data_IF_632473751367
#
_entry.id   IF_632473751367
#
_cell.length_a   1.000
_cell.length_b   1.000
_cell.length_c   1.000
_cell.angle_alpha   90.00
_cell.angle_beta   90.00
_cell.angle_gamma   90.00
#
_symmetry.space_group_name_H-M   'P 1'
#
loop_
_entity.id
_entity.type
_entity.pdbx_description
1 polymer ?
#
# COMPACT_ATOMS: atom_id res chain seq x y z
N UNK A 1 -19.50 22.67 -3.07
CA UNK A 1 -17.68 22.27 -3.34
C UNK A 1 -17.92 21.15 -4.52
N UNK A 2 -17.54 21.61 -6.00
CA UNK A 2 -17.37 20.79 -7.13
C UNK A 2 -17.37 19.53 -6.86
N UNK A 3 -17.62 18.33 -7.64
CA UNK A 3 -17.53 16.85 -7.23
C UNK A 3 -16.43 16.73 -8.11
N UNK A 4 -15.53 17.78 -9.14
CA UNK A 4 -14.55 17.55 -9.48
C UNK A 4 -13.14 17.68 -8.16
N UNK A 5 -13.56 18.52 -7.18
CA UNK A 5 -12.83 18.85 -6.75
C UNK A 5 -12.34 17.56 -5.48
N UNK A 6 -13.42 16.80 -5.63
CA UNK A 6 -13.67 15.89 -4.49
C UNK A 6 -12.73 14.66 -5.38
N UNK A 7 -13.19 14.72 -6.22
CA UNK A 7 -12.43 13.86 -7.07
C UNK A 7 -11.17 13.46 -7.28
N UNK A 8 -10.32 14.99 -7.66
CA UNK A 8 -8.87 15.23 -8.01
C UNK A 8 -8.44 15.13 -6.05
N UNK A 9 -8.80 15.39 -4.73
CA UNK A 9 -8.61 15.04 -3.71
C UNK A 9 -8.68 13.46 -4.02
N UNK A 10 -9.18 13.02 -3.91
CA UNK A 10 -9.70 11.31 -4.03
C UNK A 10 -8.37 10.30 -4.80
N UNK A 11 -8.04 11.53 -6.00
CA UNK A 11 -7.15 10.48 -6.31
C UNK A 11 -5.69 10.22 -6.66
N UNK A 12 -5.37 11.62 -5.67
CA UNK A 12 -4.30 12.62 -5.32
C UNK A 12 -4.01 11.39 -4.11
N UNK A 13 -4.74 11.21 -2.77
CA UNK A 13 -5.05 10.07 -1.96
C UNK A 13 -4.30 8.80 -2.26
N UNK A 14 -4.79 8.45 -3.17
CA UNK A 14 -4.90 6.55 -3.55
C UNK A 14 -3.55 6.63 -4.07
N UNK A 15 -2.97 8.07 -5.56
CA UNK A 15 -1.69 7.60 -5.97
C UNK A 15 -0.50 7.81 -5.07
N UNK A 16 -0.60 8.61 -3.98
CA UNK A 16 0.28 9.11 -3.12
C UNK A 16 0.51 7.94 -2.10
N UNK A 17 -0.32 7.55 -1.74
CA UNK A 17 -0.52 6.24 -0.59
C UNK A 17 -0.27 4.70 -1.58
N UNK A 18 -0.49 4.59 -2.71
CA UNK A 18 -0.08 3.54 -3.63
C UNK A 18 1.57 3.79 -3.73
N UNK A 19 1.95 5.04 -4.22
CA UNK A 19 3.45 5.01 -4.48
C UNK A 19 4.26 5.23 -3.66
N UNK A 20 4.10 5.58 -2.24
CA UNK A 20 4.77 5.51 -1.10
C UNK A 20 4.65 4.04 -0.10
N UNK A 21 3.62 3.39 -0.09
CA UNK A 21 3.89 1.37 -0.38
C UNK A 21 4.43 0.83 -1.41
N UNK A 22 4.14 1.35 -1.97
CA UNK A 22 5.62 0.33 -3.35
C UNK A 22 7.14 1.04 -2.69
N UNK A 23 7.45 2.18 -2.97
CA UNK A 23 8.53 2.73 -2.62
C UNK A 23 8.91 1.54 -1.09
N UNK A 24 8.36 1.71 -0.41
CA UNK A 24 8.82 0.91 0.54
C UNK A 24 8.63 -0.55 0.24
N UNK A 25 7.73 -1.25 -0.31
CA UNK A 25 8.18 -2.62 -0.31
C UNK A 25 9.86 -3.12 -1.42
N UNK A 26 9.43 -1.81 -2.27
CA UNK A 26 10.57 -1.90 -3.17
C UNK A 26 11.74 -2.02 -2.54
N UNK A 27 11.73 -0.99 -1.37
CA UNK A 27 13.06 -1.14 -0.48
C UNK A 27 13.42 -2.20 0.29
N UNK A 28 12.44 -2.82 0.96
CA UNK A 28 12.29 -3.98 1.20
C UNK A 28 12.84 -4.88 0.42
N UNK A 29 12.42 -5.49 -0.26
CA UNK A 29 12.88 -6.10 -1.61
C UNK A 29 13.96 -6.32 -2.02
N UNK A 30 14.72 -5.07 -2.19
CA UNK A 30 16.39 -4.55 -2.27
C UNK A 30 17.06 -4.67 -1.14
N UNK A 31 16.75 -4.62 -0.05
CA UNK A 31 17.22 -5.12 1.19
C UNK A 31 17.41 -6.86 1.27
N UNK A 32 16.31 -7.41 1.23
CA UNK A 32 16.49 -8.67 1.00
C UNK A 32 17.21 -9.54 -0.07
N UNK A 33 17.35 -8.77 -1.53
CA UNK A 33 18.30 -9.50 -2.24
C UNK A 33 19.58 -9.11 -2.19
N UNK A 34 20.02 -7.40 -1.55
CA UNK A 34 21.73 -7.48 -0.91
C UNK A 34 21.88 -8.07 0.13
N UNK A 35 21.05 -8.71 0.92
CA UNK A 35 21.33 -9.51 1.81
C UNK A 35 21.74 -10.93 1.18
N UNK A 36 21.64 -11.33 -0.03
CA UNK A 36 22.16 -12.77 -0.33
C UNK A 36 23.42 -12.67 -1.08
N UNK A 37 24.61 -13.67 -0.98
CA UNK A 37 25.81 -13.95 -1.18
C UNK A 37 26.48 -13.74 -2.90
N UNK A 38 26.79 -12.85 -2.81
CA UNK A 38 27.49 -12.05 -4.46
C UNK A 38 26.98 -11.05 -4.82
N UNK A 39 25.51 -10.81 -4.42
CA UNK A 39 24.88 -9.53 -4.98
C UNK A 39 25.16 -8.56 -4.33
N UNK A 40 25.94 -8.18 -3.28
CA UNK A 40 26.30 -7.22 -2.81
C UNK A 40 27.51 -6.82 -3.97
N UNK A 41 28.39 -7.37 -4.75
CA UNK A 41 29.53 -7.23 -5.25
C UNK A 41 29.48 -7.02 -6.18
N UNK A 42 28.31 -7.51 -7.30
CA UNK A 42 27.82 -7.78 -8.42
C UNK A 42 26.94 -5.50 -8.45
N UNK A 43 26.51 -5.85 -7.65
CA UNK A 43 25.38 -4.60 -7.48
C UNK A 43 25.67 -4.03 -6.35
N UNK A 44 26.61 -3.02 -6.54
CA UNK A 44 26.44 -2.08 -4.99
C UNK A 44 25.91 -1.15 -4.77
N UNK A 45 24.87 -0.57 -5.97
CA UNK A 45 24.01 0.70 -6.01
C UNK A 45 22.57 0.37 -5.50
N UNK A 46 22.62 -1.40 -5.44
CA UNK A 46 21.09 -1.96 -4.94
C UNK A 46 21.06 -1.61 -3.15
N UNK A 47 22.49 -1.49 -2.77
CA UNK A 47 22.49 -1.67 -1.15
C UNK A 47 21.31 -0.55 -0.58
N UNK A 48 20.65 -0.35 0.38
CA UNK A 48 19.80 0.09 1.18
C UNK A 48 20.31 0.35 2.67
N UNK A 49 20.10 1.73 3.25
CA UNK A 49 20.69 1.96 4.17
C UNK A 49 19.65 1.12 5.53
N UNK A 50 20.21 1.25 7.01
CA UNK A 50 19.13 0.55 7.69
C UNK A 50 18.76 1.28 7.83
N UNK A 51 18.72 3.05 8.16
CA UNK A 51 17.19 3.41 8.17
C UNK A 51 16.28 3.89 6.92
N UNK A 52 16.48 3.96 5.52
CA UNK A 52 15.53 3.49 4.77
C UNK A 52 14.72 1.99 4.82
N UNK A 53 15.66 1.19 5.52
CA UNK A 53 14.60 -0.15 6.01
C UNK A 53 13.74 0.31 7.20
N UNK A 54 14.14 0.92 8.25
CA UNK A 54 13.29 1.20 9.34
C UNK A 54 11.98 2.19 8.63
N UNK A 55 12.46 3.35 8.30
CA UNK A 55 11.45 4.01 7.34
C UNK A 55 10.37 3.46 6.74
N UNK A 56 11.07 2.71 5.41
CA UNK A 56 9.96 1.72 4.72
C UNK A 56 9.12 0.53 5.76
N UNK A 57 9.47 0.34 6.84
CA UNK A 57 8.77 -0.65 7.83
C UNK A 57 7.93 0.51 8.65
N UNK A 58 8.00 1.35 8.73
CA UNK A 58 7.08 2.43 9.46
C UNK A 58 6.22 3.01 8.36
N UNK A 59 6.67 3.10 7.51
CA UNK A 59 5.44 3.73 6.07
C UNK A 59 4.47 2.26 5.84
N UNK A 60 5.06 1.23 5.85
CA UNK A 60 3.99 0.07 5.59
C UNK A 60 3.13 -0.13 6.85
N UNK A 61 3.92 -0.12 7.85
CA UNK A 61 2.87 -0.31 9.23
C UNK A 61 2.32 0.75 9.19
N UNK A 62 2.22 1.91 9.22
CA UNK A 62 1.39 3.31 9.15
C UNK A 62 0.07 3.13 7.69
N UNK A 63 0.52 2.37 6.73
CA UNK A 63 -0.86 2.38 5.86
C UNK A 63 -1.15 1.14 6.42
N UNK A 64 -0.92 0.03 6.42
CA UNK A 64 -1.48 -1.41 6.82
C UNK A 64 -2.50 -0.70 8.20
N UNK A 65 -1.86 -0.19 9.29
CA UNK A 65 -2.63 0.20 9.98
C UNK A 65 -3.90 1.20 10.27
N UNK A 66 -3.61 1.92 8.96
CA UNK A 66 -4.93 2.79 8.50
C UNK A 66 -6.17 1.54 7.52
N UNK A 67 -5.80 0.39 7.24
CA UNK A 67 -6.30 -0.33 6.83
C UNK A 67 -7.05 -0.99 8.01
N UNK A 68 -6.11 -1.42 9.07
CA UNK A 68 -6.86 -2.25 9.69
C UNK A 68 -7.54 -1.48 10.51
N UNK A 69 -7.81 -0.07 10.31
CA UNK A 69 -8.54 0.84 11.40
C UNK A 69 -9.83 1.07 10.61
N UNK A 70 -9.30 0.98 9.55
CA UNK A 70 -10.94 1.06 8.14
C UNK A 70 -11.36 -0.23 8.31
N UNK A 71 -11.04 -1.18 8.72
CA UNK A 71 -11.78 -2.95 8.60
C UNK A 71 -13.00 -2.21 9.97
N UNK A 72 -12.32 -1.72 11.20
CA UNK A 72 -12.82 -2.39 12.11
C UNK A 72 -13.67 -1.04 12.68
N UNK A 73 -13.50 0.03 12.24
CA UNK A 73 -14.47 1.63 12.38
C UNK A 73 -15.04 2.09 11.38
N UNK A 74 -14.70 1.51 10.32
CA UNK A 74 -14.98 2.41 9.05
C UNK A 74 -14.78 4.14 8.59
N UNK A 75 -13.38 4.47 9.87
CA UNK A 75 -13.32 5.22 10.17
C UNK A 75 -13.33 6.86 8.68
N UNK A 76 -14.43 7.59 8.75
CA UNK A 76 -14.33 8.23 7.81
C UNK A 76 -13.42 9.51 7.47
N UNK A 77 -12.53 9.37 8.58
CA UNK A 77 -11.34 10.33 8.21
C UNK A 77 -9.75 9.90 7.58
N UNK A 78 -10.26 8.67 7.24
CA UNK A 78 -8.88 7.47 6.66
C UNK A 78 -9.19 7.85 4.66
N UNK A 79 -8.01 8.24 4.15
CA UNK A 79 -8.08 8.59 2.99
C UNK A 79 -8.80 7.33 2.32
N UNK A 80 -8.94 6.30 2.97
CA UNK A 80 -9.02 4.67 2.35
C UNK A 80 -10.90 4.91 2.59
N UNK A 81 -11.19 5.10 3.26
CA UNK A 81 -12.73 5.98 3.21
C UNK A 81 -13.29 6.06 2.52
N UNK A 82 -12.68 6.63 2.02
CA UNK A 82 -12.70 7.51 0.04
C UNK A 82 -13.50 6.77 -1.04
N UNK A 83 -12.77 5.04 -0.65
CA UNK A 83 -12.59 4.50 -1.43
C UNK A 83 -13.48 3.66 -1.32
N UNK A 84 -14.26 3.54 -0.07
CA UNK A 84 -15.69 2.07 0.24
C UNK A 84 -16.60 2.25 -0.71
N UNK A 85 -16.98 3.28 -1.74
CA UNK A 85 -17.66 3.50 -2.99
C UNK A 85 -17.58 2.63 -3.94
N UNK A 86 -16.24 2.37 -4.35
CA UNK A 86 -15.83 1.34 -5.16
C UNK A 86 -16.26 -0.18 -5.29
N UNK A 87 -16.74 -0.51 -6.34
CA UNK A 87 -16.99 -1.78 -6.59
C UNK A 87 -15.71 -2.63 -6.62
N UNK A 88 -14.46 -2.37 -6.76
CA UNK A 88 -13.51 -3.04 -7.17
C UNK A 88 -12.54 -3.05 -5.45
N UNK A 89 -12.36 -2.05 -5.00
CA UNK A 89 -12.15 -1.99 -3.76
C UNK A 89 -12.89 -2.74 -2.62
N UNK A 90 -14.04 -2.25 -2.66
CA UNK A 90 -15.61 -3.02 -1.84
C UNK A 90 -14.72 -4.49 -1.98
N UNK A 91 -14.99 -5.60 -3.29
CA UNK A 91 -14.76 -6.65 -3.77
C UNK A 91 -13.81 -7.06 -3.50
N UNK A 92 -12.72 -6.57 -3.71
CA UNK A 92 -11.04 -7.35 -3.52
C UNK A 92 -10.96 -6.47 -1.92
N UNK A 93 -11.06 -6.17 -1.46
CA UNK A 93 -10.50 -5.67 0.13
C UNK A 93 -11.87 -5.65 0.91
N UNK A 94 -12.65 -5.04 0.75
CA UNK A 94 -14.07 -5.26 2.29
C UNK A 94 -14.73 -6.73 1.88
N UNK A 95 -15.06 -7.34 1.25
CA UNK A 95 -15.82 -8.42 1.29
C UNK A 95 -14.64 -9.50 1.25
N UNK A 96 -13.13 -10.04 0.82
CA UNK A 96 -12.45 -10.65 1.07
C UNK A 96 -11.59 -11.22 2.41
N UNK A 97 -12.78 -11.73 3.48
CA UNK A 97 -11.96 -12.01 4.69
C UNK A 97 -10.25 -12.29 4.31
N UNK A 98 -10.09 -13.71 3.48
CA UNK A 98 -9.03 -14.01 3.52
C UNK A 98 -7.84 -13.10 2.99
N UNK A 99 -8.15 -12.22 2.52
CA UNK A 99 -7.14 -10.53 2.05
C UNK A 99 -7.21 -10.09 3.48
N UNK A 100 -8.02 -9.76 4.11
CA UNK A 100 -8.49 -8.97 5.52
C UNK A 100 -7.32 -9.71 6.72
N UNK A 101 -7.43 -10.87 6.38
CA UNK A 101 -6.89 -12.24 7.53
C UNK A 101 -4.94 -12.07 7.52
N UNK A 102 -5.20 -11.69 6.05
CA UNK A 102 -3.16 -11.58 5.30
C UNK A 102 -2.72 -10.36 5.43
N UNK A 103 -3.62 -9.47 5.79
CA UNK A 103 -3.07 -7.87 6.06
C UNK A 103 -2.94 -7.73 7.43
N UNK A 104 -3.76 -8.73 8.03
CA UNK A 104 -3.75 -8.43 9.52
C UNK A 104 -2.46 -9.35 10.35
N UNK A 105 -2.23 -10.13 9.57
CA UNK A 105 -1.43 -11.14 9.92
C UNK A 105 0.03 -9.90 9.56
N UNK A 106 -0.07 -9.66 8.65
CA UNK A 106 1.51 -8.83 8.25
C UNK A 106 1.37 -7.53 9.17
N UNK A 107 0.77 -7.24 9.34
CA UNK A 107 0.68 -6.25 10.36
C UNK A 107 1.14 -6.55 11.85
N UNK A 108 0.41 -7.67 12.37
CA UNK A 108 1.07 -8.49 13.60
C UNK A 108 2.01 -8.28 13.78
N UNK A 109 2.96 -9.30 12.60
CA UNK A 109 4.35 -9.42 12.14
C UNK A 109 4.81 -8.46 12.41
N UNK A 110 4.82 -7.12 11.97
CA UNK A 110 5.64 -5.88 12.24
C UNK A 110 5.15 -5.21 13.19
N UNK A 111 4.23 -5.52 14.13
CA UNK A 111 3.96 -5.04 15.21
C UNK A 111 5.04 -5.65 16.72
N UNK A 112 5.08 -7.19 16.60
CA UNK A 112 6.23 -8.01 17.33
C UNK A 112 7.80 -7.78 16.44
N UNK A 113 8.07 -6.98 15.05
CA UNK A 113 9.74 -6.36 14.96
C UNK A 113 10.09 -7.67 14.19
N UNK A 114 9.01 -8.66 13.78
CA UNK A 114 9.52 -10.06 12.83
C UNK A 114 9.39 -9.55 11.29
N UNK A 115 10.11 -9.67 10.69
CA UNK A 115 10.80 -9.72 9.59
C UNK A 115 9.79 -10.05 8.52
N UNK A 116 8.98 -9.64 7.65
CA UNK A 116 8.24 -9.58 6.58
C UNK A 116 8.62 -11.02 5.55
N UNK A 117 7.56 -12.06 5.30
CA UNK A 117 8.03 -13.22 4.64
C UNK A 117 7.86 -12.63 3.30
N UNK A 118 8.48 -13.52 1.85
CA UNK A 118 8.05 -12.99 0.66
C UNK A 118 6.40 -13.31 0.38
N UNK A 119 5.52 -14.00 0.95
CA UNK A 119 4.48 -14.35 0.79
C UNK A 119 3.79 -13.14 1.42
N UNK A 120 4.06 -12.19 2.55
CA UNK A 120 3.62 -10.93 3.27
C UNK A 120 4.11 -9.48 2.19
N UNK A 121 5.10 -9.74 1.79
CA UNK A 121 5.38 -8.68 1.01
C UNK A 121 4.69 -9.38 -0.64
N UNK A 122 4.22 -10.44 -1.03
CA UNK A 122 3.11 -11.03 -2.21
C UNK A 122 2.22 -10.08 -1.73
N UNK A 123 1.57 -10.10 -0.37
CA UNK A 123 0.10 -9.65 0.11
C UNK A 123 0.48 -8.45 -0.42
N UNK A 124 0.67 -7.79 -0.16
CA UNK A 124 1.32 -6.19 -0.17
C UNK A 124 1.12 -6.13 -1.41
N UNK A 125 1.65 -6.46 -2.63
CA UNK A 125 2.05 -6.06 -3.77
C UNK A 125 0.71 -6.52 -4.58
N UNK A 126 0.03 -7.05 -4.01
CA UNK A 126 -1.67 -7.73 -4.30
C UNK A 126 -2.38 -6.10 -3.84
N UNK A 127 -2.27 -5.53 -2.35
CA UNK A 127 -2.83 -4.17 -2.16
C UNK A 127 -2.31 -2.77 -3.25
N UNK A 128 -0.96 -2.96 -3.00
CA UNK A 128 -0.23 -1.75 -4.66
C UNK A 128 -1.29 -1.68 -5.37
N UNK A 129 -1.50 -3.03 -6.03
CA UNK A 129 -2.11 -3.36 -7.71
C UNK A 129 -3.82 -3.09 -7.39
N UNK A 130 -4.20 -3.34 -6.16
CA UNK A 130 -5.56 -2.74 -6.19
C UNK A 130 -5.91 -1.20 -6.07
N UNK A 131 -4.82 -0.67 -5.28
CA UNK A 131 -4.73 1.08 -5.08
C UNK A 131 -4.41 1.45 -6.90
N UNK A 132 -3.69 0.89 -7.63
CA UNK A 132 -3.19 1.32 -8.88
C UNK A 132 -4.08 1.27 -9.78
N UNK A 133 -5.36 0.41 -9.93
CA UNK A 133 -6.00 0.01 -10.67
C UNK A 133 -7.43 1.15 -10.09
N UNK A 134 -7.69 1.08 -8.87
CA UNK A 134 -7.97 2.52 -8.22
C UNK A 134 -8.06 3.84 -8.87
N UNK A 135 -6.81 4.10 -8.60
CA UNK A 135 -5.81 5.33 -8.53
C UNK A 135 -6.12 5.67 -10.46
N UNK A 136 -6.45 4.17 -11.43
CA UNK A 136 -6.61 4.74 -12.91
C UNK A 136 -8.11 4.97 -13.33
N UNK A 137 -8.89 4.24 -12.34
CA UNK A 137 -10.16 4.79 -12.50
C UNK A 137 -10.69 6.03 -12.06
N UNK A 138 -10.26 6.70 -11.25
CA UNK A 138 -10.44 7.58 -10.81
C UNK A 138 -9.58 9.21 -11.96
N UNK A 139 -8.73 8.72 -12.36
CA UNK A 139 -7.78 9.31 -13.11
C UNK A 139 -8.57 9.11 -14.60
N UNK A 140 -9.13 7.83 -15.07
CA UNK A 140 -10.51 8.18 -16.44
C UNK A 140 -11.16 9.19 -15.99
N UNK A 141 -11.64 8.77 -14.94
CA UNK A 141 -13.11 9.54 -14.46
C UNK A 141 -12.98 11.22 -14.60
N UNK A 142 -12.00 11.65 -13.58
CA UNK A 142 -11.30 12.94 -13.87
C UNK A 142 -11.11 13.37 -14.79
N UNK A 143 -10.68 12.76 -15.93
CA UNK A 143 -10.07 12.84 -17.25
C UNK A 143 -12.00 13.43 -18.03
N UNK A 144 -12.84 12.39 -17.80
CA UNK A 144 -13.71 12.32 -18.90
C UNK A 144 -14.84 14.10 -17.63
N UNK A 145 -14.65 13.96 -16.53
CA UNK A 145 -15.55 14.95 -16.01
C UNK A 145 -15.49 16.60 -16.24
N UNK A 146 -13.71 16.88 -17.16
CA UNK A 146 -12.94 17.68 -17.97
C UNK A 146 -13.59 18.26 -19.10
N UNK A 147 -14.54 16.87 -19.66
CA UNK A 147 -14.91 17.13 -21.34
C UNK A 147 -15.98 17.65 -21.33
#
# INVERSE_FOLDING_TARGET
MSDFNLLFKKYNSVSNLTNDLNKSVITLKRRNLTGRAGVKDLHPKLQVSDEEVKKALSDIMTILHGLEQFYRHQDSKNDLYELKDNTLFKNQILKNDEFKNQILSALEKLNQEKRLSATDLSNIDRFISILDNEASILFRKLRTNRG
#
